data_IF_114391839574
#
_entry.id   IF_114391839574
#
_cell.length_a   1.000
_cell.length_b   1.000
_cell.length_c   1.000
_cell.angle_alpha   90.00
_cell.angle_beta   90.00
_cell.angle_gamma   90.00
#
_symmetry.space_group_name_H-M   'P 1'
#
loop_
_entity.id
_entity.type
_entity.pdbx_description
1 polymer ?
#
# COMPACT_ATOMS: atom_id res chain seq x y z
N UNK A 1 -9.70 9.57 38.24
CA UNK A 1 -9.80 9.01 37.15
C UNK A 1 -9.88 10.51 35.83
N UNK A 2 -8.23 10.25 34.80
CA UNK A 2 -7.64 11.34 34.00
C UNK A 2 -9.15 10.95 32.98
N UNK A 3 -9.63 11.44 32.49
CA UNK A 3 -10.56 11.75 31.45
C UNK A 3 -9.60 11.91 29.96
N UNK A 4 -9.06 11.20 29.28
CA UNK A 4 -8.15 10.99 28.48
C UNK A 4 -9.20 11.74 27.41
N UNK A 5 -8.85 13.02 26.34
CA UNK A 5 -9.42 14.07 25.84
C UNK A 5 -10.03 12.68 24.48
N UNK A 6 -10.98 13.08 24.48
CA UNK A 6 -11.66 12.55 23.51
C UNK A 6 -11.12 12.53 22.22
N UNK A 7 -10.61 11.45 21.39
CA UNK A 7 -9.97 12.31 19.92
C UNK A 7 -10.83 11.75 19.56
N UNK A 8 -11.20 13.10 18.68
CA UNK A 8 -11.73 12.93 17.57
C UNK A 8 -11.57 12.56 16.33
N UNK A 9 -12.63 11.32 16.40
CA UNK A 9 -12.49 10.17 15.04
C UNK A 9 -12.51 11.24 13.96
N UNK A 10 -11.84 10.69 12.66
CA UNK A 10 -11.35 11.38 11.83
C UNK A 10 -13.08 10.64 11.00
N UNK A 11 -13.32 12.18 9.83
CA UNK A 11 -14.87 12.30 9.05
C UNK A 11 -15.07 10.72 8.60
N UNK A 12 -14.43 9.77 7.95
CA UNK A 12 -14.36 8.51 7.83
C UNK A 12 -14.93 7.48 9.08
N UNK A 13 -13.91 7.72 9.92
CA UNK A 13 -14.38 6.74 10.99
C UNK A 13 -15.76 7.09 11.53
N UNK A 14 -16.46 8.49 11.45
CA UNK A 14 -17.20 9.03 12.22
C UNK A 14 -18.25 8.84 11.64
N UNK A 15 -18.27 9.05 9.64
CA UNK A 15 -18.97 8.25 8.81
C UNK A 15 -19.66 7.25 9.45
N UNK A 16 -18.46 5.88 9.10
CA UNK A 16 -18.57 5.10 9.52
C UNK A 16 -19.57 4.47 10.48
N UNK A 17 -19.21 5.30 11.75
CA UNK A 17 -20.24 5.22 13.35
C UNK A 17 -21.90 5.16 12.55
N UNK A 18 -21.57 6.72 11.91
CA UNK A 18 -23.34 7.40 11.58
C UNK A 18 -23.93 6.38 11.08
N UNK A 19 -23.67 6.06 9.85
CA UNK A 19 -23.97 5.15 9.17
C UNK A 19 -24.43 3.69 9.04
N UNK A 20 -23.72 3.25 9.99
CA UNK A 20 -23.61 1.80 10.75
C UNK A 20 -23.05 0.99 9.43
N UNK A 21 -21.44 1.16 8.92
CA UNK A 21 -21.24 0.95 8.11
C UNK A 21 -20.33 -0.54 8.71
N UNK A 22 -20.32 -0.84 9.61
CA UNK A 22 -19.70 -1.93 10.34
C UNK A 22 -20.95 -3.47 11.04
N UNK A 23 -20.64 -4.15 10.83
CA UNK A 23 -21.65 -5.13 11.58
C UNK A 23 -20.33 -6.18 12.19
N UNK A 24 -19.82 -7.20 11.89
CA UNK A 24 -19.05 -8.17 12.37
C UNK A 24 -17.35 -7.45 12.83
N UNK A 25 -16.99 -6.07 11.86
CA UNK A 25 -16.02 -5.99 12.08
C UNK A 25 -14.95 -5.93 11.35
N UNK A 26 -14.99 -7.64 11.08
CA UNK A 26 -13.85 -7.85 10.08
C UNK A 26 -12.98 -7.10 9.09
N UNK A 27 -14.22 -6.88 7.98
CA UNK A 27 -13.70 -5.90 6.57
C UNK A 27 -13.42 -4.24 6.95
N UNK A 28 -13.70 -3.76 8.18
CA UNK A 28 -14.44 -2.41 8.90
C UNK A 28 -12.83 -1.84 8.65
N UNK A 29 -11.62 -2.41 9.20
CA UNK A 29 -10.06 -1.90 8.85
C UNK A 29 -10.19 -1.54 7.16
N UNK A 30 -10.33 -2.36 6.27
CA UNK A 30 -9.83 -2.56 4.86
C UNK A 30 -11.03 -1.10 4.37
N UNK A 31 -12.20 -1.30 4.56
CA UNK A 31 -13.37 -0.23 4.23
C UNK A 31 -12.85 1.46 4.76
N UNK A 32 -12.42 1.30 6.05
CA UNK A 32 -12.03 2.76 6.50
C UNK A 32 -10.65 3.04 5.49
N UNK A 33 -9.39 2.55 5.20
CA UNK A 33 -8.65 2.78 5.19
C UNK A 33 -8.50 3.09 3.05
N UNK A 34 -9.09 2.55 2.56
CA UNK A 34 -10.10 2.77 0.99
C UNK A 34 -10.61 3.80 1.32
N UNK A 35 -11.72 4.12 2.27
CA UNK A 35 -12.67 5.42 2.06
C UNK A 35 -10.92 6.52 2.64
N UNK A 36 -10.71 6.45 3.58
CA UNK A 36 -9.60 7.40 3.64
C UNK A 36 -8.55 7.76 2.67
N UNK A 37 -8.42 7.11 1.23
CA UNK A 37 -8.21 7.19 0.36
C UNK A 37 -8.60 7.79 -0.47
N UNK A 38 -9.92 7.45 -0.89
CA UNK A 38 -11.10 8.47 -1.41
C UNK A 38 -10.87 9.73 -0.96
N UNK A 39 -11.29 10.03 0.51
CA UNK A 39 -11.27 11.32 0.85
C UNK A 39 -10.22 12.20 0.80
N UNK A 40 -9.03 12.16 1.16
CA UNK A 40 -7.71 12.52 0.88
C UNK A 40 -7.63 12.81 -0.57
N UNK A 41 -8.04 12.24 -1.41
CA UNK A 41 -7.82 12.60 -3.10
C UNK A 41 -9.05 13.83 -3.48
N UNK A 42 -10.20 13.14 -2.95
CA UNK A 42 -11.52 14.25 -2.93
C UNK A 42 -10.91 15.68 -2.53
N UNK A 43 -10.64 15.82 -1.49
CA UNK A 43 -10.72 16.66 -0.55
C UNK A 43 -9.12 17.38 -0.65
N UNK A 44 -8.14 16.38 -1.96
CA UNK A 44 -7.12 17.69 -2.47
C UNK A 44 -7.72 18.60 -3.99
N UNK A 45 -8.56 17.82 -4.55
CA UNK A 45 -9.01 18.33 -5.74
C UNK A 45 -10.09 19.26 -5.24
N UNK A 46 -10.96 19.31 -4.34
CA UNK A 46 -12.27 20.14 -3.70
C UNK A 46 -13.36 19.66 -4.24
N UNK A 47 -13.15 18.74 -4.79
CA UNK A 47 -14.17 17.90 -5.20
C UNK A 47 -15.06 16.60 -4.31
N UNK A 48 -16.16 16.13 -4.68
CA UNK A 48 -16.76 14.92 -4.50
C UNK A 48 -17.20 13.71 -5.22
N UNK A 49 -17.26 12.73 -4.74
CA UNK A 49 -17.08 11.70 -5.81
C UNK A 49 -18.36 11.21 -5.82
N UNK A 50 -19.18 10.51 -6.93
CA UNK A 50 -20.45 10.14 -7.10
C UNK A 50 -20.37 9.09 -6.33
N UNK A 51 -21.87 8.15 -5.69
CA UNK A 51 -22.23 7.24 -5.48
C UNK A 51 -21.14 5.59 -6.31
N UNK A 52 -21.31 5.79 -8.18
CA UNK A 52 -20.64 4.76 -8.37
C UNK A 52 -19.25 5.09 -8.06
N UNK A 53 -18.55 6.07 -8.22
CA UNK A 53 -17.26 6.05 -8.06
C UNK A 53 -16.80 5.58 -6.42
N UNK A 54 -17.68 6.14 -5.93
CA UNK A 54 -17.23 5.06 -4.64
C UNK A 54 -17.29 3.79 -4.78
N UNK A 55 -18.30 3.17 -5.38
CA UNK A 55 -18.66 1.67 -5.57
C UNK A 55 -17.10 0.88 -6.30
N UNK A 56 -16.94 1.58 -6.99
CA UNK A 56 -15.30 1.36 -7.60
C UNK A 56 -14.87 1.55 -7.02
N UNK A 57 -14.09 2.79 -6.40
CA UNK A 57 -12.80 2.87 -5.44
C UNK A 57 -13.17 1.82 -4.65
N UNK A 58 -14.20 1.15 -4.18
CA UNK A 58 -14.34 0.13 -3.03
C UNK A 58 -14.36 -1.31 -3.32
N UNK A 59 -14.71 -1.64 -4.83
CA UNK A 59 -14.60 -2.99 -5.44
C UNK A 59 -13.84 -3.41 -4.47
N UNK A 60 -12.41 -3.75 -4.71
CA UNK A 60 -11.35 -4.25 -3.66
C UNK A 60 -11.62 -5.00 -2.30
N UNK A 61 -13.01 -4.56 -1.86
CA UNK A 61 -12.96 -4.58 -0.29
C UNK A 61 -14.49 -5.52 -0.23
N UNK A 62 -14.72 -6.71 0.15
CA UNK A 62 -15.01 -7.28 0.45
C UNK A 62 -16.00 -7.45 1.75
N UNK A 63 -17.14 -7.58 1.81
CA UNK A 63 -18.02 -7.16 2.90
C UNK A 63 -19.45 -8.56 2.79
N UNK A 64 -19.33 -8.86 3.79
CA UNK A 64 -20.44 -10.30 3.94
C UNK A 64 -21.75 -9.62 4.41
N UNK A 65 -21.46 -8.86 5.98
CA UNK A 65 -23.00 -8.90 6.54
C UNK A 65 -23.62 -7.50 6.18
N UNK A 66 -22.70 -6.52 5.72
CA UNK A 66 -23.67 -5.01 5.78
C UNK A 66 -24.61 -4.57 4.61
N UNK A 67 -24.40 -5.75 3.46
CA UNK A 67 -25.12 -5.22 2.34
C UNK A 67 -24.38 -4.51 1.15
N UNK A 68 -23.48 -3.54 2.07
CA UNK A 68 -22.10 -2.58 1.21
C UNK A 68 -23.05 -0.65 1.20
N UNK A 69 -24.21 -1.11 1.01
CA UNK A 69 -25.02 0.09 1.29
C UNK A 69 -24.98 0.98 2.50
N UNK A 70 -24.75 0.58 3.63
CA UNK A 70 -24.00 1.81 4.65
C UNK A 70 -22.72 1.85 5.00
N UNK A 71 -21.86 1.23 3.96
CA UNK A 71 -20.70 2.07 3.47
C UNK A 71 -20.45 2.69 2.78
N UNK A 72 -21.19 2.80 1.54
CA UNK A 72 -21.36 3.71 0.30
C UNK A 72 -21.88 4.75 1.13
N UNK A 73 -23.05 4.73 1.94
CA UNK A 73 -23.79 5.88 2.57
C UNK A 73 -23.06 6.95 3.34
N UNK A 74 -21.84 6.24 3.67
CA UNK A 74 -20.61 6.64 5.13
C UNK A 74 -19.93 7.32 3.79
N UNK A 75 -19.68 6.76 2.85
CA UNK A 75 -18.61 7.43 1.92
C UNK A 75 -18.70 8.73 1.50
N UNK A 76 -19.95 8.35 1.70
CA UNK A 76 -20.91 9.70 1.14
C UNK A 76 -20.98 10.98 2.20
N UNK A 77 -21.42 10.53 3.31
CA UNK A 77 -21.21 11.36 4.47
C UNK A 77 -20.09 11.81 4.84
N UNK A 78 -19.16 10.84 4.99
CA UNK A 78 -17.77 11.40 5.10
C UNK A 78 -17.40 13.76 4.70
N UNK A 79 -18.01 13.54 3.78
CA UNK A 79 -17.72 15.06 3.14
C UNK A 79 -18.30 15.94 3.91
N UNK A 80 -19.63 15.43 4.48
CA UNK A 80 -20.38 16.77 5.44
C UNK A 80 -20.22 16.72 6.83
N UNK A 81 -18.54 16.03 7.25
CA UNK A 81 -18.35 16.13 8.21
C UNK A 81 -17.38 17.13 8.34
N UNK A 82 -17.33 17.79 9.68
CA UNK A 82 -15.70 18.85 9.49
C UNK A 82 -14.70 18.16 8.71
N UNK A 83 -13.83 18.96 7.68
CA UNK A 83 -13.17 18.29 6.90
C UNK A 83 -11.38 18.28 7.75
N UNK A 84 -10.75 17.31 7.82
CA UNK A 84 -9.61 17.08 7.93
C UNK A 84 -8.85 16.51 7.49
N UNK A 85 -7.65 16.80 6.82
CA UNK A 85 -6.63 16.35 5.71
C UNK A 85 -5.37 15.94 6.79
N UNK A 86 -4.80 15.07 6.24
CA UNK A 86 -2.57 14.46 6.48
C UNK A 86 -2.01 15.87 6.46
N UNK A 87 -1.18 16.33 6.79
CA UNK A 87 0.08 16.78 6.81
C UNK A 87 1.13 15.83 6.26
N UNK A 88 1.15 15.73 4.50
CA UNK A 88 2.49 14.60 4.16
C UNK A 88 3.48 15.12 4.35
N UNK A 89 3.78 16.44 4.38
CA UNK A 89 5.26 17.25 4.42
C UNK A 89 6.13 16.48 4.54
N UNK A 90 5.32 16.13 6.18
CA UNK A 90 7.03 15.49 7.29
C UNK A 90 6.82 13.97 6.86
N UNK A 91 5.98 13.66 6.44
CA UNK A 91 6.19 11.98 5.63
C UNK A 91 6.93 11.98 4.39
N UNK A 92 6.50 12.60 3.60
CA UNK A 92 7.42 12.88 2.60
C UNK A 92 8.75 12.86 2.36
N UNK A 93 9.19 14.08 3.67
CA UNK A 93 10.63 14.12 3.85
C UNK A 93 11.17 13.36 5.09
N UNK A 94 10.73 12.68 5.74
CA UNK A 94 10.59 11.44 6.49
C UNK A 94 11.33 9.92 5.33
N UNK A 95 10.35 10.10 4.30
CA UNK A 95 10.53 8.92 3.53
C UNK A 95 11.95 9.33 2.44
N UNK A 96 12.00 10.55 1.93
CA UNK A 96 12.97 11.17 1.03
C UNK A 96 14.23 11.34 2.48
N UNK A 97 14.39 11.08 3.37
CA UNK A 97 15.71 10.56 3.63
C UNK A 97 16.28 9.49 3.91
N UNK A 98 15.21 8.66 3.49
CA UNK A 98 15.51 6.87 3.23
C UNK A 98 16.05 6.75 2.45
N UNK A 99 15.86 7.63 0.72
CA UNK A 99 16.08 7.06 -0.15
C UNK A 99 17.67 7.04 -0.41
N UNK A 100 18.05 5.98 -1.30
CA UNK A 100 19.66 5.41 -1.03
C UNK A 100 19.96 5.61 -2.82
N UNK A 101 20.78 6.13 -3.38
CA UNK A 101 21.29 6.62 -4.64
C UNK A 101 21.92 5.26 -4.98
N UNK A 102 22.47 4.36 -3.72
CA UNK A 102 23.52 3.67 -4.29
C UNK A 102 22.24 1.78 -4.41
N UNK A 103 22.84 0.97 -4.46
CA UNK A 103 22.50 -0.48 -4.29
C UNK A 103 22.23 -0.63 -3.22
N UNK A 104 21.51 -1.07 -2.93
CA UNK A 104 20.99 -1.36 -1.26
C UNK A 104 21.19 -3.25 -0.84
N UNK A 105 21.94 -3.50 -0.14
CA UNK A 105 22.62 -4.61 0.24
C UNK A 105 22.10 -4.86 1.65
N UNK A 106 21.20 -6.27 2.15
CA UNK A 106 20.92 -7.10 3.09
C UNK A 106 21.16 -8.32 3.30
N UNK A 107 21.84 -8.59 4.54
CA UNK A 107 22.47 -9.90 4.94
C UNK A 107 21.27 -10.35 5.76
N UNK A 108 20.45 -11.54 6.12
CA UNK A 108 19.88 -11.61 6.99
C UNK A 108 20.23 -13.34 7.26
N UNK A 109 20.54 -13.71 8.70
CA UNK A 109 21.02 -14.87 9.19
C UNK A 109 20.07 -15.82 9.14
N UNK A 110 20.34 -16.81 8.71
CA UNK A 110 18.76 -18.19 8.57
C UNK A 110 19.12 -19.74 8.98
N UNK A 111 19.21 -19.82 10.39
CA UNK A 111 20.06 -21.52 10.47
C UNK A 111 21.20 -20.81 10.76
N UNK A 112 21.80 -21.59 10.32
CA UNK A 112 23.33 -21.61 9.54
C UNK A 112 23.95 -20.56 8.11
N UNK A 113 22.86 -20.69 7.56
CA UNK A 113 23.03 -20.07 6.49
C UNK A 113 22.57 -18.10 6.33
N UNK A 114 23.54 -17.12 5.46
CA UNK A 114 23.46 -16.16 5.20
C UNK A 114 22.60 -15.95 3.53
N UNK A 115 21.16 -15.22 4.25
CA UNK A 115 20.62 -15.16 2.80
C UNK A 115 20.66 -13.59 2.37
N UNK A 116 20.61 -13.29 1.09
CA UNK A 116 21.08 -11.70 0.79
C UNK A 116 19.63 -10.94 -0.12
N UNK A 117 19.57 -9.90 0.14
CA UNK A 117 18.62 -9.25 -0.60
C UNK A 117 19.69 -7.83 -0.94
N UNK A 118 19.79 -8.04 -2.84
CA UNK A 118 19.90 -6.56 -3.46
C UNK A 118 18.98 -6.25 -4.01
N UNK A 119 18.72 -4.90 -3.67
CA UNK A 119 18.12 -4.12 -4.72
C UNK A 119 18.85 -3.06 -5.35
N UNK A 120 19.71 -3.52 -7.02
CA UNK A 120 20.23 -2.67 -7.69
C UNK A 120 19.18 -1.64 -8.45
N UNK A 121 20.19 -0.17 -8.56
CA UNK A 121 19.32 1.06 -9.01
C UNK A 121 20.12 0.93 -10.61
N UNK A 122 20.32 0.23 -11.20
CA UNK A 122 20.67 0.56 -12.06
C UNK A 122 21.01 -1.05 -13.18
N UNK A 123 20.42 -1.04 -14.84
CA UNK A 123 21.02 -2.25 -15.49
C UNK A 123 21.85 -2.56 -15.68
N UNK A 124 22.96 -2.27 -15.18
CA UNK A 124 24.50 -2.82 -15.69
C UNK A 124 24.49 -3.42 -13.95
N UNK A 125 23.97 -3.04 -12.84
CA UNK A 125 24.84 -3.44 -11.36
C UNK A 125 23.31 -4.78 -11.45
N UNK A 126 22.25 -4.63 -12.10
CA UNK A 126 21.53 -5.61 -12.31
C UNK A 126 22.41 -6.63 -12.44
N UNK A 127 22.52 -6.99 -14.07
CA UNK A 127 23.29 -7.87 -14.75
C UNK A 127 24.65 -8.06 -14.35
N UNK A 128 25.13 -7.56 -13.25
CA UNK A 128 26.24 -7.90 -12.80
C UNK A 128 26.06 -9.08 -11.55
N UNK A 129 24.82 -8.62 -10.59
CA UNK A 129 24.56 -9.35 -9.77
C UNK A 129 23.92 -10.51 -9.84
N UNK A 130 23.46 -10.89 -10.94
CA UNK A 130 22.87 -11.60 -11.92
C UNK A 130 24.03 -12.87 -12.11
N UNK A 131 24.59 -12.30 -13.25
CA UNK A 131 26.12 -13.31 -13.15
C UNK A 131 26.66 -13.56 -11.98
N UNK A 132 26.98 -13.15 -10.67
CA UNK A 132 27.72 -13.59 -9.65
C UNK A 132 26.77 -14.12 -9.04
N UNK A 133 25.57 -14.27 -9.34
CA UNK A 133 24.47 -14.84 -8.12
C UNK A 133 23.47 -14.95 -9.20
N UNK A 134 23.79 -16.22 -9.84
CA UNK A 134 22.84 -16.96 -10.78
C UNK A 134 21.41 -18.36 -10.17
N UNK A 135 21.98 -18.44 -8.86
CA UNK A 135 20.81 -18.97 -8.28
C UNK A 135 19.80 -18.48 -7.62
N UNK A 136 19.52 -17.03 -7.74
CA UNK A 136 19.30 -15.64 -6.71
C UNK A 136 18.22 -15.71 -7.47
N UNK A 137 16.77 -15.50 -6.30
CA UNK A 137 15.12 -15.44 -7.05
C UNK A 137 15.55 -13.78 -7.35
N UNK A 138 14.71 -13.59 -8.66
CA UNK A 138 14.46 -12.04 -9.08
C UNK A 138 13.21 -11.81 -8.45
N UNK A 139 12.95 -10.44 -8.40
CA UNK A 139 11.77 -10.37 -7.37
C UNK A 139 11.16 -8.73 -8.38
N UNK A 140 10.05 -8.84 -8.42
CA UNK A 140 9.29 -7.88 -9.10
C UNK A 140 8.08 -7.53 -8.56
N UNK A 141 7.47 -7.03 -7.97
CA UNK A 141 5.93 -6.72 -7.07
C UNK A 141 6.04 -7.35 -5.98
N UNK A 142 6.49 -9.21 -6.18
CA UNK A 142 6.30 -9.67 -4.86
C UNK A 142 4.47 -10.71 -5.03
N UNK A 143 3.32 -10.21 -5.83
CA UNK A 143 2.54 -10.61 -5.59
C UNK A 143 2.27 -12.59 -5.86
N UNK A 144 2.89 -13.06 -6.80
CA UNK A 144 3.44 -14.54 -7.05
C UNK A 144 4.29 -15.26 -5.50
N UNK A 145 5.74 -14.47 -6.08
CA UNK A 145 6.74 -14.91 -4.67
C UNK A 145 6.02 -14.52 -3.67
N UNK A 146 5.36 -13.52 -3.24
CA UNK A 146 4.73 -14.01 -1.79
C UNK A 146 3.65 -15.23 -1.46
N UNK A 147 3.23 -15.57 -2.37
CA UNK A 147 1.73 -16.26 -2.16
C UNK A 147 3.17 -18.06 -2.10
N UNK A 148 4.32 -18.02 -2.57
CA UNK A 148 5.83 -18.86 -2.90
C UNK A 148 5.65 -19.07 -1.02
N UNK A 149 5.96 -18.25 -0.17
CA UNK A 149 6.46 -17.99 0.73
C UNK A 149 5.09 -18.23 1.88
N UNK A 150 3.97 -17.61 1.63
CA UNK A 150 2.94 -17.79 2.33
C UNK A 150 1.88 -19.12 2.50
N UNK A 151 1.90 -19.60 1.30
CA UNK A 151 0.83 -20.47 1.28
C UNK A 151 1.51 -21.91 0.44
N UNK A 152 2.98 -21.69 0.37
CA UNK A 152 4.03 -23.18 0.30
C UNK A 152 4.97 -23.10 0.56
N UNK A 153 5.72 -22.51 1.70
CA UNK A 153 6.45 -22.28 2.55
C UNK A 153 8.13 -22.43 2.02
N UNK A 154 8.05 -21.75 0.77
CA UNK A 154 8.94 -21.92 -0.20
C UNK A 154 10.05 -20.96 0.41
N UNK A 155 11.42 -21.48 0.30
CA UNK A 155 12.41 -21.07 1.00
C UNK A 155 13.23 -20.28 -0.63
N UNK A 156 13.45 -18.77 -0.69
CA UNK A 156 13.81 -18.25 -1.73
C UNK A 156 15.06 -18.31 -1.81
N UNK A 157 16.12 -18.32 -0.56
CA UNK A 157 17.11 -18.04 -0.53
C UNK A 157 17.78 -16.54 -0.86
N UNK A 158 18.95 -16.31 -1.51
CA UNK A 158 18.77 -15.00 -2.14
C UNK A 158 18.07 -14.10 -2.78
N UNK A 159 18.02 -13.13 -2.98
CA UNK A 159 17.01 -12.04 -3.86
C UNK A 159 17.65 -11.25 -4.34
N UNK A 160 17.36 -10.89 -5.47
CA UNK A 160 17.58 -9.58 -6.47
C UNK A 160 16.44 -8.54 -6.83
N UNK A 161 15.72 -7.66 -6.25
CA UNK A 161 15.04 -7.01 -6.33
C UNK A 161 14.98 -6.36 -7.49
N UNK A 162 14.37 -6.15 -8.27
CA UNK A 162 14.07 -4.82 -9.59
C UNK A 162 12.98 -4.09 -9.45
N UNK A 163 12.67 -3.89 -8.77
CA UNK A 163 11.93 -2.37 -8.54
C UNK A 163 12.49 -1.08 -8.72
N UNK A 164 14.00 -1.26 -7.79
CA UNK A 164 14.45 0.33 -8.20
C UNK A 164 15.26 0.41 -9.45
N UNK A 165 15.44 -0.64 -10.23
CA UNK A 165 15.85 -0.19 -11.52
C UNK A 165 15.60 0.55 -12.59
N UNK A 166 16.08 1.47 -12.84
CA UNK A 166 15.53 3.10 -13.55
C UNK A 166 14.92 2.80 -15.02
N UNK A 167 15.94 2.23 -15.50
CA UNK A 167 16.03 1.66 -16.78
C UNK A 167 14.70 0.88 -17.14
N UNK A 168 14.59 -0.48 -16.29
CA UNK A 168 13.48 -0.84 -16.34
C UNK A 168 11.97 -0.06 -16.31
N UNK A 169 11.59 0.93 -15.62
CA UNK A 169 10.55 1.65 -15.71
C UNK A 169 10.43 2.46 -17.05
N UNK A 170 10.93 2.57 -17.96
CA UNK A 170 11.01 3.36 -18.98
C UNK A 170 10.04 1.91 -20.04
N UNK A 171 9.00 2.96 -20.87
CA UNK A 171 7.92 2.64 -21.86
C UNK A 171 8.22 3.33 -22.90
N UNK A 172 9.00 2.55 -24.32
CA UNK A 172 9.51 3.95 -25.61
C UNK A 172 8.24 3.20 -26.56
N UNK A 173 7.92 4.05 -27.36
CA UNK A 173 7.35 3.54 -28.81
C UNK A 173 8.28 4.13 -29.92
N UNK A 174 8.74 2.77 -29.84
CA UNK A 174 9.05 3.35 -31.71
C UNK A 174 8.51 2.80 -32.47
N UNK A 175 8.26 3.98 -33.26
CA UNK A 175 7.54 3.97 -34.70
C UNK A 175 7.82 3.00 -35.74
N UNK A 176 6.95 2.48 -36.12
CA UNK A 176 7.32 1.40 -37.32
C UNK A 176 8.16 2.13 -38.41
#
# INVERSE_FOLDING_TARGET
HEKHPVQRLHPVQQAMVDCHGSQCGFCTPGFVMSLWSTYEHHQEGGTQPTRQQLADDLSGNLCRCTGYRPILDAGQRMFDLPGVRLDTAPVVEALASLRHDATFDYAAPLGQRLDHFHAPTTLAELAALREAKPAAQLLAGSTDVGLWVNKQFRDLGDIISVGDVAELKLIEERGS
#
